data_IF_408190693514
#
_entry.id   IF_408190693514
#
_cell.length_a   1.000
_cell.length_b   1.000
_cell.length_c   1.000
_cell.angle_alpha   90.00
_cell.angle_beta   90.00
_cell.angle_gamma   90.00
#
_symmetry.space_group_name_H-M   'P 1'
#
loop_
_entity.id
_entity.type
_entity.pdbx_description
1 polymer ?
#
# COMPACT_ATOMS: atom_id res chain seq x y z
N UNK A 1 -2.93 2.67 9.28
CA UNK A 1 -1.13 2.47 7.92
C UNK A 1 -2.18 1.78 6.91
N UNK A 2 -1.10 2.55 5.98
CA UNK A 2 -1.34 2.92 4.63
C UNK A 2 -1.47 2.26 3.70
N UNK A 3 -2.74 2.00 2.51
CA UNK A 3 -2.81 0.92 1.54
C UNK A 3 -1.80 0.60 0.95
N UNK A 4 -0.96 1.43 0.53
CA UNK A 4 0.48 0.93 -0.27
C UNK A 4 1.22 -0.49 0.61
N UNK A 5 1.09 -0.15 1.60
CA UNK A 5 2.18 -0.45 2.99
C UNK A 5 1.48 -1.46 3.23
N UNK A 6 0.14 -1.86 3.00
CA UNK A 6 -1.17 -3.06 3.31
C UNK A 6 -0.92 -4.18 2.10
N UNK A 7 -0.83 -3.22 0.90
CA UNK A 7 -0.61 -4.43 -0.33
C UNK A 7 0.78 -4.77 -0.24
N UNK A 8 1.99 -4.20 0.37
CA UNK A 8 3.52 -4.45 0.14
C UNK A 8 3.11 -5.71 1.48
N UNK A 9 2.78 -5.46 2.57
CA UNK A 9 2.45 -6.22 3.66
C UNK A 9 1.81 -7.52 3.33
N UNK A 10 0.25 -7.75 1.64
CA UNK A 10 -0.08 -8.62 1.92
C UNK A 10 0.85 -9.48 0.80
N UNK A 11 1.60 -8.83 -0.26
CA UNK A 11 2.45 -9.40 -0.82
C UNK A 11 3.93 -10.25 -0.05
N UNK A 12 4.17 -9.28 1.03
CA UNK A 12 5.82 -10.01 1.49
C UNK A 12 5.09 -11.11 2.48
N UNK A 13 3.67 -11.67 2.82
CA UNK A 13 2.92 -13.01 3.58
C UNK A 13 3.23 -13.65 2.34
N UNK A 14 2.24 -13.20 1.34
CA UNK A 14 2.19 -14.36 0.34
C UNK A 14 3.43 -15.08 -0.37
N UNK A 15 4.73 -14.67 -0.09
CA UNK A 15 5.71 -15.15 -0.30
C UNK A 15 6.20 -15.37 1.43
N UNK A 16 6.11 -15.67 1.90
CA UNK A 16 6.22 -16.69 3.31
C UNK A 16 6.76 -15.42 4.18
N UNK A 17 7.06 -14.16 4.24
CA UNK A 17 7.30 -13.78 5.28
C UNK A 17 6.54 -13.41 6.71
N UNK A 18 7.24 -12.96 7.46
CA UNK A 18 6.46 -13.03 8.50
C UNK A 18 6.63 -11.08 8.82
N UNK A 19 5.95 -10.24 8.89
CA UNK A 19 6.18 -8.82 8.93
C UNK A 19 5.77 -8.22 10.20
N UNK A 20 6.77 -7.23 10.33
CA UNK A 20 6.51 -6.04 11.41
C UNK A 20 6.68 -4.21 11.22
N UNK A 21 5.10 -3.83 10.75
CA UNK A 21 5.09 -3.12 10.30
C UNK A 21 4.79 -1.19 11.41
N UNK A 22 4.93 0.00 10.79
CA UNK A 22 5.08 0.84 11.80
C UNK A 22 6.23 0.64 12.89
N UNK A 23 7.28 0.59 12.73
CA UNK A 23 8.18 0.09 14.06
C UNK A 23 8.63 2.06 13.71
N UNK A 24 8.38 2.52 15.23
CA UNK A 24 9.01 3.86 15.51
C UNK A 24 10.31 3.52 15.90
N UNK A 25 11.45 4.28 14.87
CA UNK A 25 12.71 4.22 15.46
C UNK A 25 13.28 5.66 16.12
N UNK A 26 12.80 6.35 16.90
CA UNK A 26 12.99 7.84 17.41
C UNK A 26 12.72 9.10 16.97
N UNK A 27 12.01 9.33 17.31
CA UNK A 27 11.71 11.14 16.88
C UNK A 27 10.54 11.39 15.99
N UNK A 28 10.54 11.98 14.69
CA UNK A 28 9.36 11.51 13.65
C UNK A 28 10.18 10.47 12.30
N UNK A 29 10.80 9.83 12.96
CA UNK A 29 11.41 8.38 12.11
C UNK A 29 10.48 7.15 12.49
N UNK A 30 10.12 6.45 11.28
CA UNK A 30 8.99 5.53 11.37
C UNK A 30 9.60 4.54 10.33
N UNK A 31 10.00 2.99 10.60
CA UNK A 31 10.54 1.97 9.14
C UNK A 31 9.13 1.50 9.19
N UNK A 32 9.01 1.97 7.96
CA UNK A 32 7.71 0.96 7.12
C UNK A 32 7.07 -0.50 7.70
N UNK A 33 8.17 -1.32 7.05
CA UNK A 33 8.03 -2.33 7.62
C UNK A 33 9.69 -3.33 7.57
N UNK A 34 9.11 -4.07 8.47
CA UNK A 34 10.89 -4.88 8.65
C UNK A 34 10.04 -6.13 8.14
N UNK A 35 10.79 -7.25 7.74
CA UNK A 35 10.16 -8.65 7.22
C UNK A 35 11.03 -9.76 7.17
N UNK A 36 11.10 -11.20 8.11
CA UNK A 36 11.52 -11.88 8.11
C UNK A 36 11.05 -13.16 7.50
N UNK A 37 11.98 -13.77 6.70
CA UNK A 37 11.59 -15.24 5.88
C UNK A 37 12.42 -16.32 6.66
N UNK A 38 11.85 -17.85 7.13
CA UNK A 38 12.27 -18.33 8.27
C UNK A 38 12.20 -20.09 7.06
N UNK A 39 13.23 -20.86 7.08
CA UNK A 39 13.64 -21.83 6.26
C UNK A 39 13.81 -23.11 7.66
N UNK A 40 13.07 -24.25 7.60
CA UNK A 40 13.21 -25.04 8.84
C UNK A 40 13.30 -24.77 9.85
N UNK A 41 13.21 -23.26 10.66
CA UNK A 41 13.85 -22.44 11.98
C UNK A 41 15.11 -21.56 11.72
N UNK A 42 15.55 -21.94 10.46
CA UNK A 42 16.71 -21.41 10.23
C UNK A 42 16.34 -19.52 9.40
N UNK A 43 17.24 -18.97 9.34
CA UNK A 43 16.86 -17.38 8.73
C UNK A 43 17.33 -17.55 7.56
N UNK A 44 16.26 -17.87 6.57
CA UNK A 44 16.36 -17.61 4.89
C UNK A 44 17.07 -16.05 4.45
N UNK A 45 15.83 -15.25 4.91
CA UNK A 45 16.14 -13.71 4.49
C UNK A 45 15.50 -12.80 5.46
N UNK A 46 16.13 -11.46 5.59
CA UNK A 46 15.77 -10.50 6.10
C UNK A 46 15.41 -9.42 5.61
N UNK A 47 14.57 -8.35 5.45
CA UNK A 47 14.58 -7.14 4.54
C UNK A 47 14.27 -5.72 5.77
N UNK A 48 14.64 -4.97 5.66
CA UNK A 48 13.98 -3.47 5.62
C UNK A 48 13.42 -2.67 4.30
N UNK A 49 11.63 -2.72 4.35
CA UNK A 49 11.23 -2.19 3.19
C UNK A 49 10.51 -0.63 3.88
N UNK A 50 11.05 0.48 2.75
CA UNK A 50 9.88 1.40 2.79
C UNK A 50 9.04 1.56 1.43
N UNK A 51 8.16 2.38 1.48
CA UNK A 51 7.37 2.57 0.40
C UNK A 51 6.89 3.82 0.83
N UNK A 52 7.59 4.17 -0.94
CA UNK A 52 7.70 5.77 -1.57
C UNK A 52 6.02 5.82 -2.19
N UNK A 53 5.50 6.71 -1.53
CA UNK A 53 3.91 7.13 -1.92
C UNK A 53 3.97 8.13 -3.23
N UNK A 54 5.06 9.11 -3.20
CA UNK A 54 5.00 10.04 -4.17
C UNK A 54 5.13 9.74 -5.43
N UNK A 55 4.29 9.77 -6.64
CA UNK A 55 4.17 9.65 -8.08
C UNK A 55 5.68 10.48 -8.45
N UNK A 56 6.13 11.47 -8.55
CA UNK A 56 7.07 11.75 -8.94
C UNK A 56 8.42 11.53 -7.80
N UNK A 57 9.60 11.62 -7.86
CA UNK A 57 10.39 11.74 -6.52
C UNK A 57 11.33 12.84 -7.87
N UNK A 58 11.61 14.19 -7.16
CA UNK A 58 12.46 15.03 -7.46
C UNK A 58 13.87 14.60 -6.55
N UNK A 59 15.12 15.01 -7.32
CA UNK A 59 16.08 14.53 -7.02
C UNK A 59 16.07 14.71 -5.45
N UNK A 60 15.79 15.04 -4.78
CA UNK A 60 16.32 15.96 -2.94
C UNK A 60 15.15 15.01 -2.94
N UNK A 61 13.82 14.06 -2.81
CA UNK A 61 13.41 13.06 -2.22
C UNK A 61 13.85 11.92 -2.22
N UNK A 62 14.91 11.56 -3.52
CA UNK A 62 15.63 10.33 -3.87
C UNK A 62 16.37 10.43 -2.44
N UNK A 63 17.05 11.19 -2.51
CA UNK A 63 18.19 11.36 -1.18
C UNK A 63 17.77 11.49 -0.10
N UNK A 64 16.69 11.93 0.12
CA UNK A 64 16.09 11.76 1.42
C UNK A 64 15.57 10.10 1.66
N UNK A 65 15.06 9.42 0.63
CA UNK A 65 14.39 8.24 1.04
C UNK A 65 15.76 7.18 1.07
N UNK A 66 17.05 7.20 0.12
CA UNK A 66 18.22 7.04 0.61
C UNK A 66 18.80 6.85 2.27
N UNK A 67 18.69 8.23 2.84
CA UNK A 67 19.35 8.69 3.69
C UNK A 67 17.94 7.86 4.83
N UNK A 68 16.68 7.89 4.92
CA UNK A 68 16.30 7.10 5.85
C UNK A 68 16.78 5.35 5.88
N UNK A 69 17.33 5.13 5.22
CA UNK A 69 17.76 3.29 5.01
C UNK A 69 18.76 3.39 5.66
N UNK A 70 19.87 4.74 5.94
CA UNK A 70 21.28 4.78 6.56
C UNK A 70 20.98 5.81 8.07
N UNK A 71 19.95 6.51 8.11
CA UNK A 71 20.14 6.98 9.46
C UNK A 71 20.25 5.97 10.60
N UNK A 72 21.18 6.38 11.40
CA UNK A 72 21.91 5.31 12.34
C UNK A 72 20.85 5.22 13.27
N UNK A 73 19.40 6.19 13.55
CA UNK A 73 18.60 5.91 14.15
C UNK A 73 17.49 4.28 13.92
N UNK A 74 17.42 4.72 12.24
CA UNK A 74 16.97 3.65 12.20
C UNK A 74 17.61 2.48 11.77
N UNK A 75 18.82 2.64 11.44
CA UNK A 75 19.51 1.47 11.99
C UNK A 75 19.81 0.65 12.92
N UNK A 76 19.78 1.17 14.01
CA UNK A 76 19.81 0.46 15.24
C UNK A 76 18.90 -0.01 15.70
N UNK A 77 17.28 1.14 15.03
CA UNK A 77 16.35 0.08 15.63
C UNK A 77 15.73 -1.23 14.72
N UNK A 78 15.60 -1.23 13.25
CA UNK A 78 16.02 -2.32 12.56
C UNK A 78 16.72 -3.33 13.25
N UNK A 79 18.09 -3.21 13.60
CA UNK A 79 19.04 -4.56 13.98
C UNK A 79 18.36 -4.77 15.79
N UNK A 80 17.82 -4.13 16.25
CA UNK A 80 17.52 -4.72 17.35
C UNK A 80 15.90 -5.41 17.04
N UNK A 81 15.07 -5.18 16.48
CA UNK A 81 14.24 -5.90 16.14
C UNK A 81 14.18 -6.79 15.83
N UNK A 82 15.26 -7.13 14.36
CA UNK A 82 15.27 -8.11 14.22
C UNK A 82 15.72 -9.18 15.04
N UNK A 83 17.14 -8.99 15.47
CA UNK A 83 17.26 -9.50 16.66
C UNK A 83 16.92 -10.56 17.68
N UNK A 84 15.42 -9.34 17.97
CA UNK A 84 14.78 -9.74 18.79
C UNK A 84 13.63 -11.37 18.45
N UNK A 85 13.24 -11.16 17.12
CA UNK A 85 12.69 -12.08 16.03
C UNK A 85 13.87 -13.11 15.79
N UNK A 86 14.92 -13.52 15.80
CA UNK A 86 15.76 -14.24 15.43
C UNK A 86 16.40 -14.92 16.15
N UNK A 87 16.87 -13.95 17.51
CA UNK A 87 17.64 -14.41 18.49
C UNK A 87 19.41 -14.10 18.25
N UNK A 88 19.89 -13.85 17.12
CA UNK A 88 20.98 -13.60 16.87
C UNK A 88 20.79 -12.07 15.79
N UNK A 89 22.16 -11.32 15.88
CA UNK A 89 22.65 -10.37 14.82
C UNK A 89 22.18 -11.01 13.60
N UNK A 90 21.66 -9.87 12.69
CA UNK A 90 21.41 -10.69 11.43
C UNK A 90 21.57 -9.41 10.25
N UNK A 91 22.27 -9.60 8.79
CA UNK A 91 21.98 -8.81 7.97
C UNK A 91 21.27 -8.52 7.61
N UNK A 92 20.46 -7.78 7.01
CA UNK A 92 19.20 -7.35 5.86
C UNK A 92 19.06 -6.65 4.95
N UNK A 93 18.17 -7.06 3.76
CA UNK A 93 18.53 -6.39 2.43
C UNK A 93 17.28 -5.29 2.29
N UNK A 94 17.85 -4.17 2.25
CA UNK A 94 17.37 -3.45 1.46
C UNK A 94 16.32 -3.11 0.46
N UNK A 95 14.98 -2.80 0.70
CA UNK A 95 13.65 -2.81 -0.27
C UNK A 95 13.57 -1.65 -0.36
N UNK A 96 12.83 -1.33 -1.47
CA UNK A 96 12.18 0.49 -1.78
C UNK A 96 11.35 0.16 -2.72
N UNK A 97 9.78 0.25 -2.31
CA UNK A 97 8.51 -0.14 -3.12
C UNK A 97 7.90 0.89 -3.39
N UNK A 98 7.83 1.60 -4.93
CA UNK A 98 8.26 2.75 -5.77
C UNK A 98 7.12 2.85 -6.18
N UNK A 99 5.68 4.00 -5.55
CA UNK A 99 4.38 4.50 -6.81
C UNK A 99 4.39 5.07 -8.18
N UNK A 100 5.58 4.81 -8.80
CA UNK A 100 6.28 5.30 -10.15
C UNK A 100 7.28 5.82 -10.20
N UNK A 101 7.44 5.46 -11.57
CA UNK A 101 9.15 6.16 -12.23
C UNK A 101 10.02 4.81 -12.45
N UNK A 102 11.02 4.89 -12.89
CA UNK A 102 12.61 4.58 -12.70
C UNK A 102 13.27 5.17 -12.01
N UNK A 103 13.31 4.43 -10.75
CA UNK A 103 14.20 4.95 -9.74
C UNK A 103 15.17 3.56 -9.31
N UNK A 104 16.68 3.95 -9.41
CA UNK A 104 17.59 2.87 -9.09
C UNK A 104 18.35 3.67 -7.47
N UNK A 105 18.42 3.04 -6.82
CA UNK A 105 19.22 3.63 -5.69
C UNK A 105 20.34 2.77 -5.58
N UNK A 106 21.91 3.17 -5.26
CA UNK A 106 22.76 2.08 -4.94
C UNK A 106 22.57 1.61 -3.50
N UNK A 107 22.73 -0.66 -3.70
CA UNK A 107 22.52 -1.04 -2.69
C UNK A 107 21.49 -1.12 -1.69
N UNK A 108 20.30 -0.84 -2.62
CA UNK A 108 18.67 -1.02 -2.24
C UNK A 108 18.29 -1.19 -3.76
N UNK A 109 17.64 -2.62 -3.38
CA UNK A 109 16.66 -3.09 -4.48
C UNK A 109 15.28 -2.22 -4.62
N UNK A 110 15.29 -2.33 -5.66
CA UNK A 110 13.83 -1.20 -6.93
C UNK A 110 12.94 -1.84 -6.87
N UNK A 111 11.16 -1.98 -6.13
CA UNK A 111 10.02 -2.52 -7.48
C UNK A 111 9.20 -1.60 -7.02
N UNK A 112 8.00 -1.54 -8.21
CA UNK A 112 6.99 -0.75 -8.50
C UNK A 112 6.23 -1.47 -7.57
N UNK A 113 5.50 -0.29 -7.41
CA UNK A 113 4.16 -0.34 -6.52
C UNK A 113 3.07 -1.49 -7.53
N UNK A 114 3.54 -1.21 -9.03
CA UNK A 114 2.57 -1.78 -9.66
C UNK A 114 2.72 -3.61 -10.13
N UNK A 115 3.95 -3.88 -9.91
CA UNK A 115 4.43 -5.34 -10.36
C UNK A 115 3.91 -5.79 -8.35
N UNK A 116 3.86 -5.41 -7.67
CA UNK A 116 3.97 -5.72 -6.60
C UNK A 116 2.31 -6.00 -6.22
N UNK A 117 1.77 -5.40 -6.80
CA UNK A 117 -0.19 -5.12 -6.64
C UNK A 117 -0.13 -6.39 -7.86
N UNK A 118 0.35 -6.37 -8.83
CA UNK A 118 -0.01 -7.80 -10.36
C UNK A 118 0.26 -8.94 -9.15
N UNK A 119 1.43 -9.15 -8.64
CA UNK A 119 1.18 -10.33 -7.73
C UNK A 119 0.16 -10.29 -6.77
N UNK A 120 -0.39 -9.51 -6.02
CA UNK A 120 -1.07 -9.63 -5.32
C UNK A 120 -2.57 -10.15 -6.19
N UNK A 121 -2.51 -9.53 -6.96
CA UNK A 121 -3.69 -9.65 -7.49
C UNK A 121 -3.76 -10.83 -8.44
N UNK A 122 -2.46 -11.39 -8.71
CA UNK A 122 -2.39 -12.98 -9.06
C UNK A 122 -2.97 -14.24 -8.41
N UNK A 123 -2.29 -13.92 -7.11
CA UNK A 123 -2.40 -15.20 -5.70
C UNK A 123 -3.89 -14.91 -4.74
N UNK A 124 -4.03 -13.75 -4.71
CA UNK A 124 -5.36 -13.66 -4.65
C UNK A 124 -6.48 -14.24 -4.80
N UNK A 125 -7.07 -15.49 -3.54
CA UNK A 125 -8.17 -16.51 -4.00
C UNK A 125 -9.60 -16.10 -3.15
N UNK A 126 -10.54 -16.42 -3.40
CA UNK A 126 -11.89 -16.01 -2.86
C UNK A 126 -12.61 -16.25 -1.48
N UNK A 127 -11.03 -16.37 -0.69
CA UNK A 127 -11.48 -16.54 0.53
C UNK A 127 -11.87 -15.94 1.78
N UNK A 128 -13.29 -15.69 2.34
CA UNK A 128 -13.38 -14.19 3.01
C UNK A 128 -12.56 -14.03 4.51
N UNK A 129 -11.43 -12.91 3.72
CA UNK A 129 -10.86 -12.42 4.60
C UNK A 129 -11.05 -11.48 5.16
N UNK A 130 -11.31 -11.23 7.14
CA UNK A 130 -11.52 -10.19 8.12
C UNK A 130 -10.64 -8.09 7.36
N UNK A 131 -9.28 -8.39 6.20
CA UNK A 131 -8.91 -7.05 6.33
C UNK A 131 -9.45 -6.36 5.03
N UNK A 132 -10.10 -5.31 5.49
CA UNK A 132 -10.50 -3.82 4.21
C UNK A 132 -10.32 -4.29 2.65
N UNK A 133 -8.49 -4.35 3.00
CA UNK A 133 -7.79 -4.00 1.86
C UNK A 133 -7.95 -5.17 1.07
N UNK A 134 -7.68 -6.28 1.61
CA UNK A 134 -7.60 -7.80 0.81
C UNK A 134 -8.85 -7.67 0.38
N UNK A 135 -10.02 -7.72 0.91
CA UNK A 135 -11.45 -7.78 0.35
C UNK A 135 -11.65 -6.78 -0.59
N UNK A 136 -10.98 -5.70 -0.88
CA UNK A 136 -11.06 -4.91 -2.03
C UNK A 136 -10.56 -5.05 -2.91
N UNK A 137 -9.54 -5.68 -2.90
CA UNK A 137 -8.61 -6.52 -3.96
C UNK A 137 -8.86 -7.51 -4.67
N UNK A 138 -10.00 -8.44 -3.31
CA UNK A 138 -10.90 -9.14 -4.07
C UNK A 138 -11.76 -9.34 -4.50
N UNK A 139 -12.15 -7.95 -4.66
CA UNK A 139 -13.87 -7.25 -5.36
C UNK A 139 -12.88 -6.99 -7.02
N UNK A 140 -12.51 -6.76 -6.96
CA UNK A 140 -11.32 -5.79 -8.24
C UNK A 140 -11.39 -6.79 -8.88
N UNK A 141 -10.51 -7.77 -8.46
CA UNK A 141 -9.79 -8.94 -9.19
C UNK A 141 -11.00 -10.21 -9.85
N UNK A 142 -12.17 -10.50 -9.24
CA UNK A 142 -13.03 -11.08 -9.15
C UNK A 142 -14.73 -10.59 -9.93
N UNK A 143 -14.62 -9.58 -9.31
CA UNK A 143 -15.55 -8.78 -10.10
C UNK A 143 -14.99 -7.82 -11.32
N UNK A 144 -14.36 -7.16 -11.47
CA UNK A 144 -14.13 -6.05 -12.33
C UNK A 144 -13.03 -6.75 -13.41
N UNK A 145 -12.41 -7.53 -13.44
CA UNK A 145 -10.99 -7.74 -14.16
C UNK A 145 -11.53 -9.30 -14.99
N UNK A 146 -12.60 -9.76 -14.96
CA UNK A 146 -13.19 -11.20 -15.54
C UNK A 146 -13.36 -11.01 -17.16
N UNK A 147 -13.83 -9.98 -17.50
CA UNK A 147 -14.02 -9.64 -18.73
C UNK A 147 -12.71 -9.12 -19.51
N UNK A 148 -12.29 -9.59 -19.95
CA UNK A 148 -11.04 -9.49 -21.56
C UNK A 148 -11.92 -7.40 -22.23
N UNK A 149 -13.30 -7.00 -22.27
CA UNK A 149 -13.53 -6.14 -22.85
C UNK A 149 -13.61 -4.80 -21.68
N UNK A 150 -13.70 -5.04 -20.36
CA UNK A 150 -13.19 -4.28 -19.15
C UNK A 150 -11.94 -3.97 -19.12
N UNK A 151 -11.28 -5.29 -18.95
CA UNK A 151 -9.71 -4.99 -18.98
C UNK A 151 -9.05 -4.57 -19.93
N UNK A 152 -9.82 -4.44 -21.18
CA UNK A 152 -9.07 -3.63 -22.37
C UNK A 152 -9.76 -1.86 -22.06
N UNK A 153 -10.77 -1.91 -21.45
CA UNK A 153 -11.39 -0.68 -21.46
C UNK A 153 -10.48 0.42 -20.18
N UNK A 154 -10.14 -0.09 -19.22
CA UNK A 154 -9.12 0.08 -18.08
C UNK A 154 -7.89 0.44 -18.86
N UNK A 155 -7.06 -0.46 -20.15
CA UNK A 155 -5.68 -0.43 -20.47
C UNK A 155 -6.05 0.98 -21.55
N UNK A 156 -6.63 0.97 -22.23
CA UNK A 156 -7.01 1.50 -23.35
C UNK A 156 -7.24 3.44 -23.31
N UNK A 157 -7.26 3.78 -21.96
CA UNK A 157 -7.94 5.02 -21.97
C UNK A 157 -7.00 5.58 -20.50
N UNK A 158 -5.76 6.19 -21.07
CA UNK A 158 -5.05 7.05 -19.82
C UNK A 158 -5.67 7.88 -18.87
N UNK A 159 -6.06 7.32 -18.08
CA UNK A 159 -6.06 8.62 -16.64
C UNK A 159 -7.19 9.09 -16.56
N UNK A 160 -8.61 8.91 -16.21
CA UNK A 160 -9.49 9.46 -15.29
C UNK A 160 -9.65 9.08 -14.12
N UNK A 161 -9.29 8.83 -12.78
CA UNK A 161 -10.12 8.18 -11.89
C UNK A 161 -11.07 8.52 -11.50
N UNK A 162 -12.01 9.15 -12.13
CA UNK A 162 -13.38 9.63 -12.05
C UNK A 162 -14.59 8.65 -13.20
N UNK A 163 -13.51 7.84 -13.93
CA UNK A 163 -14.44 7.04 -14.99
C UNK A 163 -13.82 5.52 -14.17
N UNK A 164 -12.90 5.21 -13.76
CA UNK A 164 -12.77 4.26 -12.61
C UNK A 164 -13.24 4.26 -12.05
N UNK A 165 -13.94 5.13 -10.51
CA UNK A 165 -14.64 5.07 -9.99
C UNK A 165 -16.52 5.02 -10.48
N UNK A 166 -16.85 5.29 -11.33
CA UNK A 166 -17.69 5.14 -12.28
C UNK A 166 -18.42 4.10 -12.39
N UNK A 167 -16.99 3.44 -12.89
CA UNK A 167 -17.05 2.26 -13.75
C UNK A 167 -16.78 0.77 -12.28
N UNK A 168 -15.63 1.16 -11.27
CA UNK A 168 -16.41 0.60 -9.93
C UNK A 168 -17.90 0.63 -9.24
N UNK A 169 -18.46 2.07 -8.96
CA UNK A 169 -19.66 1.97 -8.99
C UNK A 169 -21.21 1.36 -9.56
N UNK A 170 -20.19 1.52 -10.88
CA UNK A 170 -21.74 0.58 -11.77
C UNK A 170 -21.63 -0.89 -11.56
N UNK A 171 -20.39 -1.35 -11.22
CA UNK A 171 -20.46 -2.90 -10.85
C UNK A 171 -20.63 -3.13 -9.64
N UNK A 172 -20.56 -2.11 -8.42
CA UNK A 172 -20.99 -2.35 -7.08
C UNK A 172 -22.96 -2.47 -7.26
N UNK A 173 -23.03 -2.03 -8.14
CA UNK A 173 -24.75 -2.20 -8.33
C UNK A 173 -25.29 -3.15 -8.67
N UNK A 174 -24.73 -3.44 -10.06
CA UNK A 174 -25.02 -4.69 -10.92
C UNK A 174 -24.96 -6.27 -10.40
N UNK A 175 -23.75 -6.39 -9.82
CA UNK A 175 -23.24 -7.58 -9.06
C UNK A 175 -22.76 -7.75 -7.81
N UNK A 176 -23.38 -6.92 -6.48
CA UNK A 176 -22.92 -7.12 -5.38
C UNK A 176 -24.02 -7.39 -4.35
N UNK A 177 -24.04 -8.40 -3.72
CA UNK A 177 -25.22 -8.48 -2.93
C UNK A 177 -25.41 -7.76 -1.78
N UNK A 178 -26.53 -7.02 -1.42
CA UNK A 178 -27.09 -5.58 -0.29
C UNK A 178 -26.44 -5.68 1.19
N UNK A 179 -25.27 -7.52 1.19
CA UNK A 179 -24.36 -7.12 2.48
C UNK A 179 -23.19 -6.88 1.93
N UNK A 180 -22.65 -7.29 0.97
CA UNK A 180 -21.35 -6.80 0.02
C UNK A 180 -21.34 -5.08 -0.16
N UNK A 181 -22.78 -5.16 -1.14
CA UNK A 181 -22.85 -3.18 -0.90
C UNK A 181 -22.54 -2.19 0.13
N UNK A 182 -23.31 -2.92 1.55
CA UNK A 182 -23.39 -2.22 3.08
C UNK A 182 -21.88 -2.21 3.32
N UNK A 183 -20.68 -3.45 2.93
CA UNK A 183 -19.81 -3.24 3.58
C UNK A 183 -18.46 -1.98 2.36
N UNK A 184 -18.91 -2.22 1.21
CA UNK A 184 -18.13 -1.23 0.20
C UNK A 184 -18.64 0.30 0.46
N UNK A 185 -19.62 0.55 0.99
CA UNK A 185 -20.25 1.68 1.27
C UNK A 185 -19.66 2.87 2.03
N UNK A 186 -19.37 1.51 3.42
CA UNK A 186 -18.55 1.89 4.25
C UNK A 186 -17.57 1.80 4.31
N UNK A 187 -16.63 1.40 3.83
CA UNK A 187 -15.31 1.55 2.97
C UNK A 187 -15.04 2.91 1.85
N UNK A 188 -16.04 3.10 1.79
CA UNK A 188 -16.02 4.29 0.34
C UNK A 188 -16.21 5.30 1.29
N UNK A 189 -16.78 5.86 2.20
CA UNK A 189 -17.17 6.73 3.30
C UNK A 189 -16.08 6.89 4.51
N UNK A 190 -15.17 7.83 3.85
CA UNK A 190 -14.10 8.15 4.60
C UNK A 190 -14.71 9.65 5.67
N UNK A 191 -14.34 9.77 6.69
CA UNK A 191 -15.08 10.55 7.90
C UNK A 191 -15.19 12.19 7.20
N UNK A 192 -16.32 12.29 6.61
CA UNK A 192 -16.79 13.56 6.53
C UNK A 192 -16.40 14.75 8.11
N UNK A 193 -15.03 15.07 8.44
CA UNK A 193 -14.24 16.15 8.94
C UNK A 193 -13.32 16.83 8.82
N UNK A 194 -13.56 17.56 7.21
CA UNK A 194 -12.80 18.37 6.60
C UNK A 194 -13.15 19.08 5.58
N UNK A 195 -14.13 20.26 5.62
CA UNK A 195 -13.98 21.27 4.64
C UNK A 195 -13.89 22.70 5.08
N UNK A 196 -13.11 23.04 4.48
CA UNK A 196 -12.95 24.78 4.69
C UNK A 196 -13.57 25.36 4.04
N UNK A 197 -13.97 26.58 4.06
CA UNK A 197 -14.33 27.66 3.49
C UNK A 197 -15.92 27.91 2.71
N UNK A 198 -16.49 28.91 3.47
CA UNK A 198 -16.80 30.22 2.73
C UNK A 198 -17.83 30.30 1.74
N UNK A 199 -18.90 30.72 2.04
CA UNK A 199 -19.91 31.39 1.16
C UNK A 199 -20.77 32.68 1.92
N UNK A 200 -20.97 34.16 1.55
CA UNK A 200 -21.70 34.61 1.83
C UNK A 200 -23.00 34.84 1.91
N UNK A 201 -23.31 35.54 2.85
CA UNK A 201 -24.75 35.57 2.97
C UNK A 201 -24.77 37.00 2.68
N UNK A 202 -25.83 37.54 1.63
CA UNK A 202 -26.09 39.02 1.45
C UNK A 202 -27.30 39.11 1.17
N UNK A 203 -28.28 40.34 1.83
CA UNK A 203 -29.55 40.31 1.59
C UNK A 203 -30.34 39.53 2.89
N UNK A 204 -30.72 40.32 3.92
CA UNK A 204 -31.95 41.11 3.97
C UNK A 204 -32.47 41.81 4.91
N UNK A 205 -32.56 43.37 4.86
CA UNK A 205 -32.55 44.06 6.00
C UNK A 205 -33.95 44.97 5.01
N UNK A 206 -35.44 44.65 5.51
CA UNK A 206 -36.24 45.38 5.40
C UNK A 206 -37.17 45.94 6.62
N UNK A 207 -37.74 47.27 6.58
CA UNK A 207 -38.44 48.02 7.99
C UNK A 207 -36.99 49.00 8.57
#
# INVERSE_FOLDING_TARGET
>A
MHPEQEIVGIWLRQQGFFTANSINAGGNLVIDTLAVKLHQGTLEKALHVEVCRSVRLAKKERDELRNRFESPAVVKRAREYLRKAVGKDVEYERLLVVNGGVLSLPGIEVRSLQDVLLDVLARLDRQDYGDAVTRTLQLVKFTILPSAQRSALLLSQGGSQRRLLALVEQIVETHLNERERAVLRDLLQEPSSARPAHQKTLGTFDS
#
